data_IF_363267450712
#
_entry.id   IF_363267450712
#
_cell.length_a   1.000
_cell.length_b   1.000
_cell.length_c   1.000
_cell.angle_alpha   90.00
_cell.angle_beta   90.00
_cell.angle_gamma   90.00
#
_symmetry.space_group_name_H-M   'P 1'
#
loop_
_entity.id
_entity.type
_entity.pdbx_description
1 polymer ?
#
# COMPACT_ATOMS: atom_id res chain seq x y z
N UNK A 1 5.43 -0.43 -9.91
CA UNK A 1 6.73 -0.28 -10.43
C UNK A 1 6.85 0.88 -10.86
N UNK A 2 8.19 1.83 -11.19
CA UNK A 2 8.44 3.22 -10.97
C UNK A 2 9.44 3.34 -11.90
N UNK A 3 9.00 4.39 -12.81
CA UNK A 3 9.68 4.52 -14.32
C UNK A 3 10.27 6.00 -13.86
N UNK A 4 11.64 5.82 -14.71
CA UNK A 4 12.58 7.17 -14.51
C UNK A 4 11.93 8.54 -14.48
N UNK A 5 10.69 8.57 -15.36
CA UNK A 5 9.83 9.81 -15.25
C UNK A 5 8.81 10.21 -14.03
N UNK A 6 9.02 9.26 -12.86
CA UNK A 6 8.08 9.19 -12.27
C UNK A 6 6.59 8.52 -12.49
N UNK A 7 6.56 8.38 -13.73
CA UNK A 7 5.69 7.08 -13.93
C UNK A 7 5.15 5.75 -13.15
N UNK A 8 4.27 5.97 -12.68
CA UNK A 8 3.77 4.78 -11.47
C UNK A 8 3.11 4.00 -12.68
N UNK A 9 3.54 2.77 -12.46
CA UNK A 9 2.36 1.59 -12.82
C UNK A 9 2.44 0.53 -12.20
N UNK A 10 1.04 0.16 -11.80
CA UNK A 10 0.83 -1.46 -10.77
C UNK A 10 0.30 -2.11 -11.94
N UNK A 11 1.16 -3.45 -11.81
CA UNK A 11 0.77 -4.43 -12.64
C UNK A 11 0.90 -5.77 -12.13
N UNK A 12 -0.08 -6.65 -12.61
CA UNK A 12 -0.45 -8.20 -12.28
C UNK A 12 0.98 -9.12 -13.14
N UNK A 13 1.79 -9.42 -12.23
CA UNK A 13 3.30 -9.99 -13.14
C UNK A 13 3.06 -11.27 -12.86
N UNK A 14 2.80 -11.77 -12.05
CA UNK A 14 2.48 -13.55 -11.65
C UNK A 14 1.87 -13.86 -10.80
N UNK A 15 1.13 -14.90 -11.22
CA UNK A 15 0.66 -16.58 -10.27
C UNK A 15 1.56 -17.55 -10.19
N UNK A 16 1.83 -17.85 -8.97
CA UNK A 16 2.60 -18.75 -8.77
C UNK A 16 1.88 -19.72 -7.65
N UNK A 17 2.04 -21.15 -8.43
CA UNK A 17 1.80 -22.02 -7.51
C UNK A 17 2.83 -22.92 -6.31
N UNK A 18 1.67 -22.95 -4.86
CA UNK A 18 2.66 -23.55 -3.99
C UNK A 18 1.87 -25.12 -4.05
N UNK A 19 2.96 -25.80 -4.47
CA UNK A 19 2.49 -26.87 -4.51
C UNK A 19 2.83 -28.46 -3.36
N UNK A 20 3.05 -27.65 -2.65
CA UNK A 20 3.31 -28.49 -1.76
C UNK A 20 2.92 -28.02 0.24
N UNK A 21 4.20 -27.14 0.71
CA UNK A 21 3.27 -26.35 1.42
C UNK A 21 3.37 -25.06 1.58
N UNK A 22 3.02 -24.26 2.39
CA UNK A 22 3.16 -22.41 2.39
C UNK A 22 3.79 -21.81 3.24
N UNK A 23 4.70 -22.81 3.29
CA UNK A 23 5.75 -22.06 4.39
C UNK A 23 6.67 -21.08 3.90
N UNK A 24 7.39 -20.02 5.13
CA UNK A 24 8.38 -19.05 3.67
C UNK A 24 9.48 -19.16 3.73
N UNK A 25 9.97 -20.45 4.07
CA UNK A 25 10.85 -21.08 2.97
C UNK A 25 10.54 -21.34 1.36
N UNK A 26 9.09 -21.97 1.16
CA UNK A 26 8.41 -22.51 -0.21
C UNK A 26 8.31 -21.37 -0.51
N UNK A 27 7.50 -20.28 0.20
CA UNK A 27 7.35 -18.72 -0.58
C UNK A 27 8.67 -18.31 -1.23
N UNK A 28 9.77 -18.10 -0.75
CA UNK A 28 11.04 -17.79 -0.66
C UNK A 28 11.65 -18.38 -2.42
N UNK A 29 11.78 -19.49 -2.34
CA UNK A 29 11.96 -20.47 -3.65
C UNK A 29 11.29 -20.31 -4.43
N UNK A 30 10.05 -20.06 -4.41
CA UNK A 30 9.18 -19.49 -5.87
C UNK A 30 9.42 -18.33 -5.89
N UNK A 31 9.25 -17.53 -5.40
CA UNK A 31 10.02 -16.16 -5.48
C UNK A 31 11.45 -15.68 -6.39
N UNK A 32 12.32 -16.48 -5.61
CA UNK A 32 13.76 -16.43 -6.05
C UNK A 32 13.37 -17.35 -7.88
N UNK A 33 13.33 -18.29 -7.59
CA UNK A 33 12.66 -18.58 -9.11
C UNK A 33 12.09 -18.01 -10.28
N UNK A 34 11.03 -17.28 -9.85
CA UNK A 34 10.40 -16.37 -10.39
C UNK A 34 10.85 -15.25 -10.81
N UNK A 35 11.68 -14.33 -10.10
CA UNK A 35 12.70 -13.53 -10.18
C UNK A 35 14.18 -13.95 -10.91
N UNK A 36 14.38 -15.09 -11.21
CA UNK A 36 15.66 -15.05 -12.25
C UNK A 36 14.73 -15.33 -13.22
N UNK A 37 13.49 -16.70 -13.74
CA UNK A 37 13.08 -16.31 -14.69
C UNK A 37 12.32 -15.16 -15.63
N UNK A 38 11.82 -14.45 -15.30
CA UNK A 38 12.00 -12.81 -15.33
C UNK A 38 13.30 -11.69 -15.58
N UNK A 39 14.57 -12.38 -15.32
CA UNK A 39 15.53 -11.08 -14.91
C UNK A 39 14.99 -9.97 -14.30
N UNK A 40 14.39 -9.95 -13.25
CA UNK A 40 14.63 -9.04 -12.42
C UNK A 40 15.49 -8.42 -11.40
N UNK A 41 15.85 -7.49 -11.33
CA UNK A 41 16.96 -7.04 -10.60
C UNK A 41 16.38 -6.90 -9.20
N UNK A 42 16.66 -7.76 -8.63
CA UNK A 42 16.54 -7.94 -7.08
C UNK A 42 16.89 -6.38 -5.96
N UNK A 43 17.89 -6.15 -6.61
CA UNK A 43 18.33 -4.97 -5.96
C UNK A 43 17.52 -3.52 -6.15
N UNK A 44 16.70 -3.84 -6.94
CA UNK A 44 15.57 -2.91 -6.87
C UNK A 44 14.35 -2.96 -6.62
N UNK A 45 14.26 -4.46 -5.44
CA UNK A 45 13.36 -4.35 -4.33
C UNK A 45 13.33 -3.25 -3.45
N UNK A 46 12.10 -2.49 -3.47
CA UNK A 46 12.16 -1.21 -2.19
C UNK A 46 11.03 -1.92 -1.18
N UNK A 47 10.12 -2.80 -1.59
CA UNK A 47 8.95 -2.93 -0.62
C UNK A 47 7.94 -4.35 -0.51
N UNK A 48 8.15 -4.87 0.22
CA UNK A 48 7.15 -6.21 0.10
C UNK A 48 5.27 -5.59 0.95
N UNK A 49 4.37 -5.81 0.01
CA UNK A 49 3.44 -6.16 0.97
C UNK A 49 2.76 -7.14 1.08
N UNK A 50 2.24 -7.15 2.51
CA UNK A 50 1.64 -8.66 2.52
C UNK A 50 0.37 -8.65 3.29
N UNK A 51 -0.55 -9.84 3.72
CA UNK A 51 -1.75 -9.37 4.16
C UNK A 51 -1.61 -9.87 5.73
N UNK A 52 -0.49 -10.54 6.15
CA UNK A 52 0.14 -10.74 7.60
C UNK A 52 -0.53 -11.90 7.38
N UNK A 53 0.23 -13.27 6.74
CA UNK A 53 -0.26 -14.41 7.11
C UNK A 53 0.90 -14.67 7.75
N UNK A 54 0.61 -15.85 8.46
CA UNK A 54 2.58 -16.32 9.25
C UNK A 54 3.48 -16.97 8.84
N UNK A 55 3.19 -17.37 7.45
CA UNK A 55 3.63 -17.72 6.60
C UNK A 55 4.64 -16.85 6.14
N UNK A 56 4.33 -15.67 6.25
CA UNK A 56 5.23 -14.43 5.62
C UNK A 56 5.75 -13.42 6.78
N UNK A 57 4.86 -13.33 7.52
CA UNK A 57 5.01 -12.45 8.71
C UNK A 57 6.09 -13.21 10.24
N UNK A 58 6.45 -14.43 9.93
CA UNK A 58 6.88 -15.05 11.21
C UNK A 58 8.38 -14.63 11.30
N UNK A 59 8.96 -14.18 12.19
CA UNK A 59 9.93 -13.48 12.87
C UNK A 59 11.31 -14.71 12.58
N UNK A 60 11.13 -15.78 12.28
CA UNK A 60 12.53 -16.44 12.20
C UNK A 60 12.11 -16.95 10.96
N UNK A 61 10.95 -17.70 10.52
CA UNK A 61 10.81 -18.53 9.67
C UNK A 61 9.76 -18.08 8.33
N UNK A 62 9.25 -16.98 8.50
CA UNK A 62 8.30 -15.68 7.83
C UNK A 62 9.28 -15.50 6.28
N UNK A 63 8.24 -15.78 5.04
CA UNK A 63 9.05 -14.98 4.06
C UNK A 63 9.94 -13.66 3.98
N UNK A 64 9.86 -12.97 5.24
CA UNK A 64 10.35 -11.37 5.62
C UNK A 64 11.46 -11.86 6.32
N UNK A 65 11.46 -12.55 6.78
CA UNK A 65 12.89 -12.53 8.03
C UNK A 65 13.70 -13.55 7.49
N UNK A 66 12.85 -14.74 5.97
CA UNK A 66 14.43 -15.03 5.18
C UNK A 66 14.96 -13.96 4.25
N UNK A 67 13.99 -13.00 3.84
CA UNK A 67 14.52 -11.86 3.09
C UNK A 67 15.81 -11.15 3.87
N UNK A 68 15.01 -10.36 4.87
CA UNK A 68 16.03 -10.33 5.46
C UNK A 68 18.05 -10.74 6.18
N UNK A 69 17.32 -12.36 6.12
CA UNK A 69 18.40 -12.98 6.83
C UNK A 69 19.47 -12.85 4.87
N UNK A 70 19.17 -13.22 3.83
CA UNK A 70 19.66 -13.10 2.29
C UNK A 70 20.59 -12.16 2.02
N UNK A 71 21.73 -12.07 2.17
CA UNK A 71 22.44 -10.82 1.12
C UNK A 71 22.10 -10.11 0.33
N UNK A 72 21.38 -11.07 -0.59
CA UNK A 72 21.11 -11.07 -2.43
C UNK A 72 19.98 -9.33 -1.77
N UNK A 73 18.71 -9.71 -1.39
CA UNK A 73 18.04 -8.93 -0.69
C UNK A 73 18.90 -7.61 -0.44
N UNK A 74 18.48 -6.58 -0.89
CA UNK A 74 18.37 -4.90 -0.36
C UNK A 74 17.68 -5.26 0.57
N UNK A 75 17.63 -3.90 1.51
CA UNK A 75 16.89 -3.50 2.96
C UNK A 75 15.64 -3.24 2.55
N UNK A 76 14.59 -4.05 2.47
CA UNK A 76 13.16 -4.04 1.80
C UNK A 76 12.24 -3.65 3.35
N UNK A 77 11.22 -2.81 2.32
CA UNK A 77 10.47 -1.90 3.43
C UNK A 77 9.58 -3.72 3.38
N UNK A 78 9.05 -3.52 4.54
CA UNK A 78 7.54 -4.36 4.52
C UNK A 78 6.60 -4.15 5.53
N UNK A 79 5.08 -4.00 5.21
CA UNK A 79 3.62 -3.52 5.73
C UNK A 79 2.71 -4.70 5.39
N UNK A 80 1.77 -4.15 5.64
CA UNK A 80 0.38 -5.07 6.01
C UNK A 80 -0.38 -4.33 5.00
N UNK A 81 -0.73 -4.76 3.99
CA UNK A 81 -1.91 -4.53 3.46
C UNK A 81 -3.13 -4.26 4.11
N UNK A 82 -4.30 -3.28 3.65
CA UNK A 82 -5.43 -2.92 4.16
C UNK A 82 -6.59 -3.65 3.54
N UNK A 83 -6.46 -4.93 3.94
CA UNK A 83 -8.10 -5.93 3.49
C UNK A 83 -8.41 -6.24 4.73
N UNK A 84 -10.16 -5.90 4.49
CA UNK A 84 -10.74 -5.67 5.47
C UNK A 84 -11.23 -7.37 5.81
N UNK A 85 -10.49 -7.84 6.30
CA UNK A 85 -10.81 -9.51 6.53
C UNK A 85 -10.26 -10.16 8.20
N UNK A 86 -9.37 -9.01 9.01
CA UNK A 86 -8.58 -9.74 10.28
C UNK A 86 -9.02 -8.57 11.24
N UNK A 87 -10.44 -7.73 11.44
CA UNK A 87 -10.39 -6.94 12.70
C UNK A 87 -11.26 -8.36 13.24
N UNK A 88 -11.46 -8.55 14.75
CA UNK A 88 -12.09 -9.36 15.07
C UNK A 88 -14.04 -9.02 15.62
N UNK A 89 -14.35 -8.08 14.94
CA UNK A 89 -15.48 -7.43 15.59
C UNK A 89 -16.41 -7.45 14.62
N UNK A 90 -17.09 -8.66 14.72
CA UNK A 90 -18.53 -8.94 13.45
C UNK A 90 -19.75 -7.64 13.80
N UNK A 91 -19.34 -7.50 14.65
CA UNK A 91 -20.62 -5.63 14.59
C UNK A 91 -19.67 -4.46 13.65
N UNK A 92 -18.58 -4.25 14.19
CA UNK A 92 -17.83 -3.18 13.68
C UNK A 92 -17.31 -3.45 12.21
N UNK A 93 -17.18 -4.79 11.67
CA UNK A 93 -16.55 -4.88 10.38
C UNK A 93 -17.87 -4.21 9.43
N UNK A 94 -18.70 -4.02 9.40
CA UNK A 94 -19.31 -3.54 8.28
C UNK A 94 -18.84 -2.23 8.48
N UNK A 95 -19.01 -0.55 9.60
CA UNK A 95 -17.96 0.76 9.86
C UNK A 95 -16.99 0.11 8.65
N UNK A 96 -16.04 -1.30 9.43
CA UNK A 96 -14.80 -1.03 9.33
C UNK A 96 -14.21 -1.10 7.71
N UNK A 97 -15.04 -1.73 7.34
CA UNK A 97 -15.40 -2.75 5.70
C UNK A 97 -15.58 -1.32 4.73
N UNK A 98 -16.94 -0.38 5.77
CA UNK A 98 -17.00 0.92 4.79
C UNK A 98 -15.79 1.48 4.44
N UNK A 99 -15.26 2.14 5.59
CA UNK A 99 -14.83 2.60 5.39
C UNK A 99 -13.08 2.02 5.00
N UNK A 100 -12.80 1.41 4.77
CA UNK A 100 -11.74 0.48 3.71
C UNK A 100 -12.49 0.35 2.34
N UNK A 101 -13.62 0.13 2.16
CA UNK A 101 -13.85 0.61 0.90
C UNK A 101 -14.23 2.14 0.55
N UNK A 102 -14.39 2.51 1.31
CA UNK A 102 -14.12 4.41 0.95
C UNK A 102 -12.62 4.84 1.11
N UNK A 103 -11.65 3.96 1.75
CA UNK A 103 -10.15 4.00 1.09
C UNK A 103 -10.14 3.76 -0.21
N UNK A 104 -10.81 2.52 -0.43
CA UNK A 104 -10.64 2.17 -2.20
C UNK A 104 -11.59 2.98 -3.70
N UNK A 105 -12.49 3.69 -2.84
CA UNK A 105 -13.65 3.76 -3.59
C UNK A 105 -13.12 5.52 -3.91
N UNK A 106 -12.58 5.89 -2.76
CA UNK A 106 -12.15 7.70 -2.70
C UNK A 106 -10.41 7.65 -3.46
N UNK A 107 -9.76 6.88 -3.75
CA UNK A 107 -9.29 6.23 -4.50
C UNK A 107 -9.10 6.16 -5.73
N UNK A 108 -10.07 7.31 -6.30
CA UNK A 108 -10.16 7.34 -7.69
C UNK A 108 -8.78 7.40 -8.02
N UNK A 109 -8.51 6.02 -9.90
CA UNK A 109 -7.45 5.73 -10.28
C UNK A 109 -5.68 6.93 -10.69
N UNK A 110 -6.05 7.53 -9.40
CA UNK A 110 -5.04 8.84 -9.48
C UNK A 110 -3.31 9.10 -8.65
N UNK A 111 -4.27 8.03 -7.21
CA UNK A 111 -3.14 7.85 -5.76
C UNK A 111 -3.41 6.96 -5.03
N UNK A 112 -2.53 5.67 -5.64
CA UNK A 112 -2.31 4.55 -4.61
C UNK A 112 -1.23 4.57 -4.06
N UNK A 113 -0.71 5.97 -3.64
CA UNK A 113 0.40 6.26 -2.86
C UNK A 113 0.44 5.53 -1.28
N UNK A 114 1.90 5.33 -0.92
CA UNK A 114 1.89 5.03 0.58
C UNK A 114 1.46 6.10 1.17
N UNK A 115 1.53 7.69 0.67
CA UNK A 115 0.87 8.84 1.59
C UNK A 115 -0.51 8.96 1.61
N UNK A 116 -1.20 8.59 0.53
CA UNK A 116 -2.31 8.74 0.63
C UNK A 116 -3.51 7.77 1.71
N UNK A 117 -2.59 6.16 1.88
CA UNK A 117 -2.95 5.27 2.83
C UNK A 117 -2.86 5.75 3.95
N UNK A 118 -1.49 6.60 4.85
CA UNK A 118 -1.01 7.03 5.53
C UNK A 118 -1.95 7.90 6.47
N UNK A 119 -2.09 9.02 5.39
CA UNK A 119 -2.83 10.52 5.56
C UNK A 119 -4.14 9.85 6.19
N UNK A 120 -4.83 8.81 5.22
CA UNK A 120 -6.44 8.14 5.27
C UNK A 120 -6.97 7.43 7.16
N UNK A 121 -5.81 6.76 7.22
CA UNK A 121 -5.44 5.67 8.58
C UNK A 121 -5.33 6.56 9.45
N UNK A 122 -4.45 7.67 9.58
CA UNK A 122 -4.27 8.70 10.55
C UNK A 122 -5.59 9.68 11.02
N UNK A 123 -6.20 10.00 9.53
CA UNK A 123 -7.22 10.82 9.53
C UNK A 123 -8.53 10.20 10.27
N UNK A 124 -8.76 8.57 9.95
CA UNK A 124 -10.06 7.34 10.45
C UNK A 124 -9.74 7.64 11.81
N UNK A 125 -8.33 7.55 12.83
CA UNK A 125 -7.95 7.15 14.11
C UNK A 125 -8.31 7.99 14.76
N UNK A 126 -7.77 9.48 14.53
CA UNK A 126 -8.72 10.92 15.00
C UNK A 126 -9.84 10.55 15.18
N UNK A 127 -10.43 10.75 13.81
CA UNK A 127 -12.14 10.67 14.09
C UNK A 127 -12.84 9.35 14.97
N UNK A 128 -11.84 8.60 15.06
CA UNK A 128 -12.54 7.44 16.34
C UNK A 128 -11.83 8.12 17.85
N UNK A 129 -10.94 8.64 17.79
CA UNK A 129 -11.00 9.51 19.17
C UNK A 129 -12.17 10.61 19.19
N UNK A 130 -11.99 11.47 18.03
CA UNK A 130 -13.31 12.87 18.47
C UNK A 130 -14.41 11.98 18.75
N UNK A 131 -15.00 10.79 17.73
CA UNK A 131 -16.00 10.35 18.47
C UNK A 131 -16.35 9.67 20.02
N UNK A 132 -15.30 9.14 20.28
CA UNK A 132 -15.11 9.15 21.74
C UNK A 132 -15.40 10.15 22.69
N UNK A 133 -14.92 10.97 22.25
CA UNK A 133 -15.00 12.31 23.48
C UNK A 133 -16.34 13.12 22.76
N UNK A 134 -16.74 12.58 21.66
CA UNK A 134 -18.42 13.15 21.56
C UNK A 134 -19.62 12.51 22.01
N UNK A 135 -19.35 11.11 22.34
CA UNK A 135 -20.22 10.40 23.49
C UNK A 135 -19.93 10.52 24.37
N UNK A 136 -18.56 10.82 25.25
CA UNK A 136 -18.78 10.85 26.36
C UNK A 136 -19.84 12.81 26.85
N UNK A 137 -19.84 13.29 25.65
CA UNK A 137 -20.59 14.72 26.02
C UNK A 137 -22.42 14.29 25.83
N UNK A 138 -22.47 13.52 25.31
CA UNK A 138 -23.89 12.77 24.67
C UNK A 138 -24.32 13.68 23.16
N UNK A 139 -23.12 13.94 22.61
CA UNK A 139 -23.46 14.47 20.80
C UNK A 139 -23.51 13.04 20.47
N UNK A 140 -24.61 13.11 19.80
CA UNK A 140 -24.35 11.78 18.65
C UNK A 140 -24.24 11.89 16.93
N UNK A 141 -23.78 12.95 16.72
CA UNK A 141 -23.81 13.74 15.28
C UNK A 141 -23.04 13.09 14.06
N UNK A 142 -22.45 12.03 14.57
CA UNK A 142 -22.00 11.50 13.75
C UNK A 142 -22.45 9.52 13.97
N UNK A 143 -23.76 9.24 14.61
CA UNK A 143 -24.40 8.30 14.53
C UNK A 143 -25.53 8.14 14.75
N UNK A 144 -26.03 8.51 13.45
CA UNK A 144 -27.64 8.77 13.40
C UNK A 144 -28.26 8.04 13.62
N UNK A 145 -28.30 6.75 13.65
CA UNK A 145 -29.67 5.74 14.07
C UNK A 145 -29.25 5.69 16.02
N UNK A 146 -27.95 5.65 16.66
CA UNK A 146 -27.88 6.18 17.98
C UNK A 146 -28.75 7.11 18.20
N UNK A 147 -28.46 8.47 17.71
CA UNK A 147 -29.01 9.91 17.78
C UNK A 147 -30.80 9.49 17.42
N UNK A 148 -31.36 8.77 16.55
CA UNK A 148 -32.74 8.84 16.74
C UNK A 148 -33.14 7.27 17.44
N UNK A 149 -32.75 6.86 18.18
CA UNK A 149 -32.96 5.53 19.10
C UNK A 149 -32.99 6.42 20.42
N UNK A 150 -31.77 7.48 20.68
CA UNK A 150 -31.97 8.52 22.06
C UNK A 150 -33.21 9.50 21.93
N UNK A 151 -33.55 9.75 20.94
CA UNK A 151 -34.62 10.90 20.81
C UNK A 151 -35.95 10.09 20.80
N UNK A 152 -35.82 8.65 20.49
CA UNK A 152 -37.25 7.94 20.74
C UNK A 152 -37.48 7.46 22.32
N UNK A 153 -36.47 7.38 22.91
CA UNK A 153 -36.32 6.39 23.99
C UNK A 153 -36.51 7.05 25.26
N UNK A 154 -36.30 8.60 25.16
CA UNK A 154 -36.70 10.03 25.78
C UNK A 154 -36.61 9.64 26.99
N UNK A 155 -35.56 9.78 27.79
CA UNK A 155 -34.96 9.41 29.40
C UNK A 155 -34.73 8.25 29.50
N UNK A 156 -34.87 7.28 29.07
CA UNK A 156 -34.43 5.38 29.87
C UNK A 156 -32.81 6.08 29.51
N UNK A 157 -32.54 5.14 30.56
CA UNK A 157 -30.47 5.04 30.90
C UNK A 157 -30.28 4.14 29.37
N UNK A 158 -28.89 4.42 28.87
CA UNK A 158 -28.59 4.24 27.83
C UNK A 158 -26.77 3.63 28.33
N UNK A 159 -26.14 2.74 28.19
CA UNK A 159 -24.94 1.98 28.20
C UNK A 159 -23.92 2.81 26.96
N UNK A 160 -23.84 4.04 27.31
CA UNK A 160 -22.72 4.98 26.44
C UNK A 160 -20.98 4.42 27.07
N UNK A 161 -20.75 4.41 28.16
CA UNK A 161 -19.74 3.56 28.36
C UNK A 161 -19.47 2.63 27.45
N UNK A 162 -20.02 1.83 26.91
CA UNK A 162 -19.62 0.13 27.05
C UNK A 162 -19.54 1.04 24.76
N UNK A 163 -20.42 2.05 24.39
CA UNK A 163 -20.55 2.15 23.26
C UNK A 163 -19.31 2.55 22.81
N UNK A 164 -18.46 3.69 24.27
CA UNK A 164 -17.21 4.26 23.80
C UNK A 164 -15.76 3.09 24.12
N UNK A 165 -16.16 2.35 24.98
CA UNK A 165 -15.24 0.86 25.08
C UNK A 165 -15.03 0.09 23.69
N UNK A 166 -15.84 0.18 22.87
CA UNK A 166 -16.31 -0.66 21.67
C UNK A 166 -15.12 0.51 20.63
N UNK A 167 -15.13 1.89 20.65
CA UNK A 167 -14.46 2.74 20.00
C UNK A 167 -13.45 2.46 20.25
N UNK A 168 -12.52 2.41 21.55
CA UNK A 168 -11.16 2.70 22.44
C UNK A 168 -10.28 1.62 21.93
N UNK A 169 -11.56 0.35 22.14
CA UNK A 169 -10.85 -1.13 21.31
C UNK A 169 -10.74 -1.03 19.85
N UNK A 170 -11.50 -0.34 18.87
CA UNK A 170 -11.44 -0.24 17.70
C UNK A 170 -9.87 0.47 17.10
N UNK A 171 -9.66 2.30 17.88
CA UNK A 171 -8.77 2.22 17.96
C UNK A 171 -7.37 1.68 18.55
N UNK A 172 -7.43 1.08 19.47
CA UNK A 172 -6.01 0.10 19.70
C UNK A 172 -6.15 -1.01 18.39
N UNK A 173 -6.98 -1.07 18.12
CA UNK A 173 -6.71 -2.68 17.08
C UNK A 173 -6.50 -2.00 15.66
N UNK A 174 -6.59 -0.37 15.39
CA UNK A 174 -6.44 0.07 14.02
C UNK A 174 -4.90 0.61 14.51
N UNK A 175 -4.17 1.12 15.99
CA UNK A 175 -3.28 1.28 16.41
C UNK A 175 -1.83 0.38 16.05
N UNK A 176 -2.54 -1.12 16.37
CA UNK A 176 -1.78 -2.30 16.34
C UNK A 176 -1.56 -2.59 14.68
N UNK A 177 -2.87 -2.42 13.92
CA UNK A 177 -3.03 -2.95 12.79
C UNK A 177 -1.92 -2.40 11.85
N UNK A 178 -1.64 -0.96 11.69
CA UNK A 178 -1.09 -0.15 11.07
C UNK A 178 -0.06 0.69 11.48
N UNK A 179 0.58 -0.40 12.66
CA UNK A 179 1.86 0.46 13.32
C UNK A 179 3.01 0.82 12.73
N UNK A 180 2.73 0.34 11.65
CA UNK A 180 4.29 0.50 10.32
C UNK A 180 3.78 1.81 9.40
N UNK A 181 3.10 2.37 9.52
CA UNK A 181 2.89 3.48 9.29
C UNK A 181 3.44 4.82 9.97
N UNK A 182 3.31 4.43 11.13
CA UNK A 182 4.57 5.47 12.08
C UNK A 182 5.91 5.70 11.63
N UNK A 183 6.49 4.21 11.17
CA UNK A 183 7.83 4.40 10.37
C UNK A 183 7.78 4.85 9.45
N UNK A 184 6.67 4.77 8.60
CA UNK A 184 7.05 5.30 6.84
C UNK A 184 6.40 7.10 7.04
N UNK A 185 5.82 6.90 7.80
CA UNK A 185 5.30 8.72 8.24
C UNK A 185 6.44 9.48 7.83
N UNK A 186 7.58 9.56 8.65
CA UNK A 186 8.64 10.51 8.07
C UNK A 186 9.22 10.58 6.93
N UNK A 187 9.45 9.11 6.57
CA UNK A 187 9.78 9.27 5.11
C UNK A 187 8.82 9.69 3.99
N UNK A 188 7.52 9.28 4.30
CA UNK A 188 6.53 9.96 3.50
C UNK A 188 6.24 11.46 3.64
N UNK A 189 6.66 12.15 4.55
CA UNK A 189 7.13 13.77 4.64
C UNK A 189 8.17 13.74 3.70
N UNK A 190 9.44 13.82 3.77
CA UNK A 190 9.85 13.52 3.59
C UNK A 190 9.60 14.12 1.86
N UNK A 191 9.09 13.22 1.50
CA UNK A 191 9.07 13.52 -0.30
C UNK A 191 8.06 14.80 -0.34
N UNK A 192 7.04 15.31 0.98
CA UNK A 192 6.25 16.15 0.86
C UNK A 192 6.41 17.77 1.19
N UNK A 193 7.22 17.55 1.87
CA UNK A 193 8.42 18.73 1.98
C UNK A 193 9.86 17.91 2.32
N UNK A 194 10.86 18.23 1.30
CA UNK A 194 12.29 18.27 1.69
C UNK A 194 12.93 18.49 3.12
N UNK A 195 12.90 17.62 3.83
CA UNK A 195 13.31 18.04 5.14
C UNK A 195 14.36 17.52 6.20
N UNK A 196 14.47 18.20 7.11
CA UNK A 196 15.63 17.92 8.31
C UNK A 196 15.64 16.05 8.43
N UNK A 197 14.85 15.43 7.91
CA UNK A 197 14.74 13.74 7.92
C UNK A 197 15.70 12.56 7.54
N UNK A 198 16.86 13.32 7.53
CA UNK A 198 17.73 12.80 7.03
C UNK A 198 18.28 11.14 7.70
N UNK A 199 18.32 11.45 8.88
CA UNK A 199 18.44 10.02 9.45
C UNK A 199 17.75 9.16 9.61
N UNK A 200 16.29 9.82 9.56
CA UNK A 200 14.72 8.35 9.58
C UNK A 200 15.02 7.76 7.82
N UNK A 201 15.64 8.61 7.04
CA UNK A 201 15.41 7.90 5.66
C UNK A 201 17.26 7.24 5.51
N UNK A 202 17.90 7.78 6.61
CA UNK A 202 19.00 6.59 6.38
C UNK A 202 18.92 5.08 6.95
N UNK A 203 17.98 4.82 7.98
CA UNK A 203 17.53 4.01 9.01
C UNK A 203 17.11 3.36 8.09
N UNK A 204 15.86 3.98 7.30
CA UNK A 204 14.77 2.76 6.48
C UNK A 204 15.64 2.71 5.55
N UNK A 205 16.24 3.07 4.57
CA UNK A 205 16.68 2.56 3.10
C UNK A 205 18.28 2.23 3.49
N UNK A 206 18.85 2.24 4.59
CA UNK A 206 20.53 1.49 5.13
C UNK A 206 21.53 2.15 4.02
N UNK A 207 21.27 2.50 2.90
CA UNK A 207 22.22 2.85 1.91
C UNK A 207 22.52 4.38 1.78
N UNK A 208 22.14 5.16 2.49
CA UNK A 208 22.79 6.52 2.19
C UNK A 208 23.47 6.75 3.32
N UNK A 209 24.64 7.82 3.03
CA UNK A 209 25.81 8.51 4.15
C UNK A 209 24.86 9.37 4.53
N UNK A 210 24.90 9.39 5.73
CA UNK A 210 23.95 10.64 6.29
C UNK A 210 24.42 12.26 6.31
N UNK A 211 25.86 12.25 6.17
CA UNK A 211 26.16 13.41 6.21
C UNK A 211 26.31 14.21 4.41
N UNK A 212 26.71 13.13 3.73
CA UNK A 212 26.35 13.64 2.41
C UNK A 212 25.16 13.96 1.96
N UNK A 213 23.93 13.06 2.50
CA UNK A 213 22.61 13.34 2.26
C UNK A 213 21.92 14.68 3.19
N UNK A 214 22.36 15.49 4.57
CA UNK A 214 21.95 16.20 4.91
C UNK A 214 22.67 17.61 3.57
N UNK A 215 23.48 17.33 3.31
CA UNK A 215 24.40 18.34 2.82
C UNK A 215 23.25 18.10 1.49
N UNK A 216 22.65 17.11 0.71
CA UNK A 216 22.46 17.44 -0.93
C UNK A 216 20.95 18.07 -0.26
N UNK A 217 19.78 17.69 0.83
CA UNK A 217 19.06 18.41 1.25
C UNK A 217 19.64 19.79 1.65
N UNK A 218 20.18 20.53 2.22
CA UNK A 218 20.24 21.93 2.25
C UNK A 218 20.57 22.50 0.49
N UNK A 219 21.39 22.05 0.31
CA UNK A 219 21.27 22.50 -1.45
C UNK A 219 19.90 22.25 -2.24
N UNK A 220 19.49 21.65 -1.75
CA UNK A 220 17.93 21.07 -2.16
C UNK A 220 17.11 22.09 -2.09
N UNK A 221 16.80 22.14 -0.72
CA UNK A 221 16.07 23.13 -0.21
C UNK A 221 16.63 25.02 -0.15
N UNK A 222 18.15 25.06 -0.63
CA UNK A 222 18.49 26.26 -0.99
C UNK A 222 18.18 26.74 -2.78
N UNK A 223 17.71 25.69 -2.95
CA UNK A 223 17.13 26.03 -4.65
C UNK A 223 15.89 26.70 -4.86
N UNK A 224 15.76 27.85 -5.35
CA UNK A 224 14.76 28.87 -5.30
C UNK A 224 13.77 28.42 -6.46
N UNK A 225 14.48 27.98 -7.66
CA UNK A 225 13.58 27.55 -8.74
C UNK A 225 12.95 26.26 -8.24
N UNK A 226 13.67 25.40 -7.30
CA UNK A 226 12.50 24.32 -7.30
C UNK A 226 11.84 24.79 -5.67
N UNK A 227 11.55 25.11 -5.24
CA UNK A 227 10.71 25.54 -4.26
C UNK A 227 9.70 26.45 -4.70
N UNK A 228 9.99 27.20 -6.01
CA UNK A 228 8.79 28.18 -6.59
C UNK A 228 7.80 27.03 -7.22
N UNK A 229 8.19 26.13 -7.87
CA UNK A 229 7.82 24.92 -8.17
C UNK A 229 7.53 23.96 -7.21
N UNK A 230 7.61 23.74 -5.67
CA UNK A 230 7.14 22.38 -5.17
C UNK A 230 5.48 22.35 -5.26
N UNK A 231 5.16 23.54 -4.92
CA UNK A 231 3.44 23.47 -4.31
C UNK A 231 2.68 23.90 -5.81
N UNK A 232 3.12 23.73 -6.81
CA UNK A 232 2.22 24.36 -7.84
C UNK A 232 2.28 23.11 -8.92
N UNK A 233 3.40 22.45 -8.67
CA UNK A 233 3.53 21.08 -10.27
C UNK A 233 3.31 19.46 -10.04
N UNK A 234 2.15 19.08 -10.34
CA UNK A 234 1.81 17.78 -10.10
C UNK A 234 2.93 16.41 -10.54
N UNK A 235 3.89 17.43 -11.32
CA UNK A 235 4.97 16.60 -11.64
C UNK A 235 6.25 16.99 -11.09
N UNK A 236 6.18 17.67 -10.00
CA UNK A 236 7.53 18.21 -9.20
C UNK A 236 8.79 17.49 -9.65
N UNK A 237 8.69 16.09 -9.28
CA UNK A 237 9.73 15.64 -9.46
C UNK A 237 10.39 15.16 -10.53
N UNK A 238 9.64 15.18 -11.52
CA UNK A 238 10.13 15.37 -13.12
C UNK A 238 11.40 16.45 -13.66
N UNK A 239 10.82 17.65 -12.84
CA UNK A 239 11.89 18.76 -12.64
C UNK A 239 13.13 18.87 -11.99
N UNK A 240 13.32 17.53 -10.50
CA UNK A 240 14.55 17.55 -10.15
C UNK A 240 15.76 16.61 -11.16
N UNK A 241 16.78 17.39 -11.43
CA UNK A 241 18.06 17.14 -11.95
C UNK A 241 18.76 15.73 -11.19
N UNK A 242 18.43 14.78 -11.54
CA UNK A 242 19.07 13.30 -11.10
C UNK A 242 20.70 13.49 -11.01
N UNK A 243 21.47 14.58 -11.61
CA UNK A 243 22.81 14.16 -11.11
C UNK A 243 23.03 15.22 -10.28
N UNK A 244 22.29 16.46 -9.98
CA UNK A 244 22.65 17.31 -8.74
C UNK A 244 21.77 16.92 -7.76
N UNK A 245 20.81 16.38 -7.75
CA UNK A 245 20.53 15.59 -6.59
C UNK A 245 19.86 14.42 -6.60
N UNK A 246 20.99 13.27 -6.82
CA UNK A 246 21.19 11.99 -6.51
C UNK A 246 20.39 10.99 -6.00
N UNK A 247 20.72 11.40 -4.34
CA UNK A 247 19.86 10.69 -2.76
C UNK A 247 18.71 11.17 -3.56
N UNK A 248 18.09 12.07 -3.10
CA UNK A 248 16.76 12.78 -3.17
C UNK A 248 16.18 12.01 -3.99
N UNK A 249 16.23 12.91 -5.55
CA UNK A 249 15.96 11.63 -6.75
C UNK A 249 15.31 10.44 -6.42
N UNK A 250 16.88 9.59 -5.91
CA UNK A 250 16.32 8.20 -5.58
C UNK A 250 15.53 8.01 -4.45
N UNK A 251 15.27 8.45 -3.26
CA UNK A 251 15.10 8.27 -2.44
C UNK A 251 13.41 8.48 -2.63
N UNK A 252 12.50 9.40 -3.41
CA UNK A 252 11.74 9.74 -4.28
C UNK A 252 11.22 8.58 -4.86
N UNK A 253 12.33 8.02 -5.63
CA UNK A 253 11.68 6.80 -7.02
C UNK A 253 11.39 5.58 -5.67
N UNK A 254 12.00 5.68 -4.87
CA UNK A 254 11.49 4.28 -3.66
C UNK A 254 10.38 4.82 -3.23
N UNK A 255 10.00 5.56 -2.74
CA UNK A 255 8.88 6.05 -1.71
C UNK A 255 7.47 5.82 -2.82
N UNK A 256 7.75 6.57 -4.10
CA UNK A 256 6.97 6.45 -5.67
C UNK A 256 6.35 5.22 -5.59
N UNK A 257 7.08 4.16 -5.04
CA UNK A 257 7.35 2.46 -5.39
C UNK A 257 6.52 1.84 -4.50
N UNK A 258 6.43 2.16 -3.39
CA UNK A 258 5.24 1.73 -2.38
C UNK A 258 3.99 2.30 -2.53
N UNK A 259 3.27 1.39 -2.96
CA UNK A 259 2.10 0.77 -2.97
C UNK A 259 1.27 0.23 -2.33
N UNK A 260 0.39 1.39 -1.00
CA UNK A 260 -0.71 0.87 -0.35
C UNK A 260 -1.98 -0.32 -0.32
N UNK A 261 -1.89 -0.71 -1.37
CA UNK A 261 -3.31 -2.22 -1.60
C UNK A 261 -2.43 -3.28 -2.63
N UNK A 262 -3.13 -4.20 -2.42
CA UNK A 262 -3.24 -4.97 -2.71
C UNK A 262 -4.35 -5.65 -3.64
N UNK A 263 -4.90 -4.29 -4.22
CA UNK A 263 -5.97 -3.91 -5.12
C UNK A 263 -5.87 -4.85 -6.40
N UNK A 264 -4.86 -5.14 -7.08
CA UNK A 264 -4.71 -5.90 -8.44
C UNK A 264 -4.96 -7.59 -8.12
N UNK A 265 -3.93 -7.94 -6.48
CA UNK A 265 -4.16 -9.30 -6.26
C UNK A 265 -5.46 -9.74 -5.46
N UNK A 266 -6.18 -8.42 -5.37
CA UNK A 266 -7.93 -9.38 -4.91
C UNK A 266 -8.95 -8.88 -5.81
N UNK A 267 -8.61 -8.69 -7.38
CA UNK A 267 -9.19 -8.31 -8.43
C UNK A 267 -8.91 -9.74 -9.34
N UNK A 268 -7.54 -10.53 -9.03
CA UNK A 268 -7.18 -11.62 -9.59
C UNK A 268 -8.06 -12.45 -8.84
N UNK A 269 -7.93 -12.53 -7.42
CA UNK A 269 -8.80 -13.78 -6.63
C UNK A 269 -10.13 -13.85 -6.61
N UNK A 270 -10.71 -12.69 -6.64
CA UNK A 270 -12.08 -12.17 -7.13
C UNK A 270 -12.51 -13.10 -8.63
N UNK A 271 -11.59 -12.83 -9.51
CA UNK A 271 -11.93 -12.83 -10.96
C UNK A 271 -12.05 -14.53 -10.97
N UNK A 272 -10.83 -15.42 -10.17
CA UNK A 272 -10.62 -16.92 -10.10
C UNK A 272 -11.85 -17.72 -9.22
N UNK A 273 -12.89 -16.79 -8.79
CA UNK A 273 -13.82 -17.46 -7.97
C UNK A 273 -15.01 -17.89 -8.88
N UNK A 274 -15.11 -17.15 -10.04
CA UNK A 274 -15.92 -17.89 -11.23
C UNK A 274 -15.45 -18.91 -12.65
N UNK A 275 -14.46 -19.59 -12.14
CA UNK A 275 -13.70 -20.53 -13.14
C UNK A 275 -13.49 -21.58 -12.68
N UNK A 276 -14.19 -22.49 -12.98
CA UNK A 276 -14.22 -23.92 -12.84
C UNK A 276 -13.07 -24.82 -13.83
N UNK A 277 -12.44 -24.26 -14.65
CA UNK A 277 -11.97 -24.77 -16.00
C UNK A 277 -11.15 -24.46 -16.84
N UNK A 278 -9.88 -23.71 -16.16
CA UNK A 278 -9.15 -23.43 -16.54
C UNK A 278 -7.52 -24.01 -16.41
N UNK A 279 -6.79 -24.56 -17.46
CA UNK A 279 -5.37 -24.82 -17.07
C UNK A 279 -4.49 -23.56 -16.73
N UNK A 280 -3.36 -23.95 -16.08
CA UNK A 280 -2.22 -22.75 -15.21
C UNK A 280 -1.70 -21.88 -16.21
N UNK A 281 -1.48 -22.59 -17.20
CA UNK A 281 -1.10 -21.31 -17.99
C UNK A 281 -2.54 -19.95 -18.78
N UNK A 282 -3.43 -20.62 -19.14
CA UNK A 282 -4.09 -19.99 -19.24
C UNK A 282 -4.64 -18.84 -18.74
N UNK A 283 -4.75 -19.14 -16.92
CA UNK A 283 -4.93 -19.00 -15.65
C UNK A 283 -4.10 -17.66 -15.53
N UNK A 284 -3.07 -17.98 -15.62
CA UNK A 284 -2.11 -16.49 -15.45
C UNK A 284 -2.06 -15.23 -16.60
N UNK A 285 -2.54 -15.92 -17.82
CA UNK A 285 -2.49 -14.91 -19.12
C UNK A 285 -4.29 -14.27 -18.79
N UNK A 286 -5.33 -15.10 -18.80
CA UNK A 286 -6.49 -14.33 -18.21
C UNK A 286 -6.61 -13.25 -17.32
N UNK A 287 -5.96 -13.53 -15.80
CA UNK A 287 -5.49 -13.15 -15.12
C UNK A 287 -4.66 -11.38 -15.20
N UNK A 288 -3.81 -11.42 -15.83
CA UNK A 288 -2.96 -10.62 -16.50
C UNK A 288 -3.93 -9.42 -17.26
N UNK A 289 -4.84 -9.75 -18.15
CA UNK A 289 -5.32 -9.19 -19.02
C UNK A 289 -6.46 -8.35 -17.92
N UNK A 290 -7.29 -9.11 -17.45
CA UNK A 290 -8.59 -8.53 -16.21
C UNK A 290 -7.95 -7.64 -15.40
N UNK A 291 -6.34 -7.94 -14.83
CA UNK A 291 -5.66 -6.58 -14.16
C UNK A 291 -5.30 -5.69 -14.29
N UNK A 292 -4.69 -5.80 -15.77
CA UNK A 292 -3.97 -4.84 -16.40
C UNK A 292 -5.01 -3.43 -16.98
N UNK A 293 -4.07 -2.48 -16.94
CA UNK A 293 -5.09 -1.23 -17.53
C UNK A 293 -4.39 -0.91 -18.31
N UNK A 294 -4.26 -1.58 -19.19
CA UNK A 294 -3.65 -1.65 -21.09
C UNK A 294 -5.09 -2.12 -21.67
N UNK A 295 -5.45 -1.21 -22.61
CA UNK A 295 -6.12 -1.74 -23.63
C UNK A 295 -5.49 -1.92 -24.91
N UNK A 296 -5.31 -2.75 -25.37
CA UNK A 296 -4.48 -3.63 -26.35
C UNK A 296 -5.16 -2.29 -27.81
N UNK A 297 -4.13 -2.44 -29.05
CA UNK A 297 -5.03 -2.00 -30.10
C UNK A 297 -5.56 -3.01 -30.86
N UNK A 298 -6.57 -3.66 -30.56
CA UNK A 298 -7.31 -4.42 -31.32
C UNK A 298 -7.48 -4.46 -32.80
N UNK A 299 -7.22 -3.20 -33.27
CA UNK A 299 -7.38 -3.09 -34.94
C UNK A 299 -6.31 -3.62 -35.65
N UNK A 300 -4.85 -3.14 -35.01
CA UNK A 300 -3.71 -3.59 -34.97
C UNK A 300 -3.15 -4.99 -35.04
N UNK A 301 -3.39 -5.40 -33.89
CA UNK A 301 -3.87 -7.10 -33.60
C UNK A 301 -4.13 -7.71 -34.50
N UNK A 302 -5.73 -7.39 -35.23
CA UNK A 302 -6.39 -8.03 -36.01
C UNK A 302 -5.75 -7.84 -37.57
N UNK A 303 -5.56 -6.51 -37.39
CA UNK A 303 -4.91 -7.04 -38.78
C UNK A 303 -3.38 -7.40 -39.07
N UNK A 304 -2.69 -7.87 -38.47
CA UNK A 304 -1.20 -8.59 -37.93
C UNK A 304 -1.74 -10.09 -37.82
N UNK A 305 -3.25 -10.72 -37.70
CA UNK A 305 -4.06 -11.88 -37.32
C UNK A 305 -3.65 -12.43 -39.00
N UNK A 306 -3.36 -13.85 -39.54
CA UNK A 306 -3.89 -14.66 -40.69
C UNK A 306 -4.69 -14.59 -40.62
N UNK A 307 -5.82 -14.29 -41.18
CA UNK A 307 -7.24 -15.46 -41.23
C UNK A 307 -7.11 -16.83 -41.58
N UNK A 308 -7.27 -17.57 -40.37
CA UNK A 308 -7.41 -19.26 -40.88
C UNK A 308 -9.19 -19.62 -41.96
N UNK A 309 -8.27 -19.91 -42.69
CA UNK A 309 -9.13 -20.11 -43.60
C UNK A 309 -9.61 -21.56 -43.20
N UNK A 310 -10.86 -21.60 -42.70
CA UNK A 310 -11.51 -22.81 -42.47
C UNK A 310 -11.59 -23.83 -43.48
N UNK A 311 -11.00 -24.98 -43.91
CA UNK A 311 -11.16 -25.87 -44.83
C UNK A 311 -12.50 -27.01 -44.40
#
# INVERSE_FOLDING_TARGET
MVFGDFTVREEFVKLSQLHERSRGEDIMNVFLKFVKECNLPLSKLVAITTDGAPSITDRNNGFLALCAKDESFPNVLSYHCITAKVLKFDHVMNVVTRVVNYIRSSSTRKVHNISSMISVVNAFQKKLQLWIAHLNRNSFSHFPHMKSVVETLNGCEYDLPSFAQHLEALVTEFGNRFSQFSTLEPVTMFISNVSELGGEVCEIFGEYNLEELEMEILNFQGDISLKSSFASCSNFWTLVDRNKYPMIHSIALKIYSCFGSTYLCEVAFSSMKYRSCLTDSHLDDALREVCSSYTPDFRQLAANMQCQIFH
#
